data_IF_713069407528
#
_entry.id   IF_713069407528
#
_cell.length_a   1.000
_cell.length_b   1.000
_cell.length_c   1.000
_cell.angle_alpha   90.00
_cell.angle_beta   90.00
_cell.angle_gamma   90.00
#
_symmetry.space_group_name_H-M   'P 1'
#
loop_
_entity.id
_entity.type
_entity.pdbx_description
1 polymer ?
#
# COMPACT_ATOMS: atom_id res chain seq x y z
N UNK A 1 -10.52 -11.83 12.62
CA UNK A 1 -9.64 -11.17 14.01
C UNK A 1 -8.68 -10.42 13.16
N UNK A 2 -8.42 -8.98 12.83
CA UNK A 2 -7.51 -8.07 12.09
C UNK A 2 -6.10 -8.38 12.36
N UNK A 3 -5.84 -8.79 13.70
CA UNK A 3 -4.87 -9.26 14.02
C UNK A 3 -3.97 -10.30 13.56
N UNK A 4 -4.73 -11.26 13.08
CA UNK A 4 -4.33 -12.63 12.16
C UNK A 4 -3.69 -11.60 10.64
N UNK A 5 -4.71 -11.10 10.41
CA UNK A 5 -3.88 -10.17 8.85
C UNK A 5 -2.79 -9.84 9.07
N UNK A 6 -2.72 -8.70 10.14
CA UNK A 6 -1.47 -8.31 10.78
C UNK A 6 -0.21 -9.16 10.75
N UNK A 7 -0.45 -10.20 11.48
CA UNK A 7 0.35 -11.23 11.29
C UNK A 7 1.31 -11.86 10.47
N UNK A 8 0.00 -12.10 9.40
CA UNK A 8 0.06 -12.48 7.82
C UNK A 8 0.94 -11.45 7.13
N UNK A 9 0.51 -10.30 7.11
CA UNK A 9 1.37 -9.21 6.40
C UNK A 9 2.84 -9.21 6.60
N UNK A 10 3.29 -9.23 8.13
CA UNK A 10 4.69 -9.06 8.92
C UNK A 10 5.33 -10.56 8.38
N UNK A 11 4.60 -11.91 8.52
CA UNK A 11 5.64 -12.98 7.91
C UNK A 11 5.83 -12.78 6.71
N UNK A 12 4.99 -12.28 5.70
CA UNK A 12 4.78 -12.26 4.12
C UNK A 12 6.16 -11.36 3.59
N UNK A 13 5.90 -9.88 4.67
CA UNK A 13 7.12 -8.76 4.99
C UNK A 13 8.99 -9.46 5.46
N UNK A 14 8.47 -10.39 6.48
CA UNK A 14 9.72 -11.00 6.73
C UNK A 14 10.46 -11.72 5.70
N UNK A 15 9.70 -13.04 4.79
CA UNK A 15 10.30 -13.69 4.09
C UNK A 15 10.78 -12.70 2.74
N UNK A 16 10.08 -11.68 2.54
CA UNK A 16 10.68 -11.36 1.46
C UNK A 16 11.98 -10.78 1.90
N UNK A 17 11.69 -9.87 2.97
CA UNK A 17 13.02 -9.34 3.55
C UNK A 17 14.30 -10.87 3.41
N UNK A 18 13.93 -11.56 4.29
CA UNK A 18 15.12 -12.83 4.40
C UNK A 18 15.50 -12.87 3.01
N UNK A 19 14.82 -12.79 1.82
CA UNK A 19 15.14 -13.72 0.47
C UNK A 19 16.11 -12.98 -0.31
N UNK A 20 15.24 -11.12 0.14
CA UNK A 20 16.31 -9.90 -0.70
C UNK A 20 17.37 -9.46 -0.14
N UNK A 21 17.49 -10.28 1.12
CA UNK A 21 18.58 -9.34 1.95
C UNK A 21 20.09 -10.18 1.36
N UNK A 22 19.94 -11.19 1.55
CA UNK A 22 21.33 -12.19 0.91
C UNK A 22 21.84 -11.48 -0.60
N UNK A 23 20.77 -11.82 -1.47
CA UNK A 23 20.50 -11.00 -2.48
C UNK A 23 21.18 -9.43 -3.15
N UNK A 24 21.37 -8.85 -2.06
CA UNK A 24 21.60 -7.47 -2.23
C UNK A 24 22.86 -7.30 -1.92
N UNK A 25 23.63 -7.09 -2.30
CA UNK A 25 25.14 -7.42 -2.23
C UNK A 25 25.72 -6.38 -1.45
N UNK A 26 26.24 -6.30 -0.45
CA UNK A 26 27.02 -5.27 1.14
C UNK A 26 27.20 -4.07 0.06
N UNK A 27 27.95 -3.65 -0.92
CA UNK A 27 28.31 -2.52 -1.57
C UNK A 27 27.25 -1.92 -2.23
N UNK A 28 25.71 -2.32 -2.30
CA UNK A 28 24.77 -1.81 -2.19
C UNK A 28 23.70 -0.83 -2.05
N UNK A 29 24.86 0.28 -1.16
CA UNK A 29 23.67 0.55 -0.05
C UNK A 29 22.49 1.50 -0.45
N UNK A 30 22.79 2.02 -1.73
CA UNK A 30 21.59 2.73 -2.12
C UNK A 30 20.34 2.04 -2.54
N UNK A 31 20.35 0.49 -3.19
CA UNK A 31 19.39 -0.53 -3.39
C UNK A 31 18.63 -1.06 -1.51
N UNK A 32 19.24 -1.43 -0.73
CA UNK A 32 18.97 -1.51 0.70
C UNK A 32 18.00 -0.39 1.32
N UNK A 33 18.30 1.19 0.85
CA UNK A 33 17.72 2.07 1.45
C UNK A 33 16.13 1.86 0.30
N UNK A 34 15.97 1.64 -0.98
CA UNK A 34 15.24 1.60 -1.12
C UNK A 34 13.79 0.62 -1.31
N UNK A 35 14.65 -0.30 -0.83
CA UNK A 35 13.89 -1.79 -0.27
C UNK A 35 13.33 -1.57 1.00
N UNK A 36 13.92 -0.96 1.73
CA UNK A 36 13.32 -0.63 2.98
C UNK A 36 12.39 0.22 3.09
N UNK A 37 12.38 1.17 2.09
CA UNK A 37 11.74 2.67 2.17
C UNK A 37 10.50 1.57 1.33
N UNK A 38 10.38 0.89 0.29
CA UNK A 38 9.48 -0.01 -0.67
C UNK A 38 8.67 -0.63 0.94
N UNK A 39 9.57 -1.30 1.52
CA UNK A 39 9.22 -2.20 2.52
C UNK A 39 7.97 -1.59 3.66
N UNK A 40 8.82 -0.89 4.13
CA UNK A 40 7.52 0.25 5.13
C UNK A 40 6.63 0.99 4.70
N UNK A 41 6.66 1.77 3.69
CA UNK A 41 5.55 1.93 2.32
C UNK A 41 4.36 1.13 2.46
N UNK A 42 4.67 -0.07 1.73
CA UNK A 42 3.70 -1.32 1.66
C UNK A 42 3.19 -2.19 2.89
N UNK A 43 3.78 -1.75 3.91
CA UNK A 43 3.13 -2.51 5.29
C UNK A 43 2.40 -1.12 6.07
N UNK A 44 2.66 0.35 5.65
CA UNK A 44 2.07 0.72 6.41
C UNK A 44 0.77 1.45 5.35
N UNK A 45 0.76 1.05 4.48
CA UNK A 45 -0.54 1.06 3.25
C UNK A 45 -1.05 -0.28 3.70
N UNK A 46 -0.69 -1.33 3.77
CA UNK A 46 -1.36 -2.86 3.95
C UNK A 46 -2.30 -2.67 5.19
N UNK A 47 -1.98 -2.24 6.41
CA UNK A 47 -2.30 -1.80 7.61
C UNK A 47 -3.20 -0.38 7.55
N UNK A 48 -2.77 0.86 6.95
CA UNK A 48 -4.00 1.79 6.91
C UNK A 48 -5.35 0.87 6.09
N UNK A 49 -5.00 0.35 5.11
CA UNK A 49 -6.46 -0.55 4.67
C UNK A 49 -7.08 -1.43 5.40
N UNK A 50 -6.34 -1.77 6.41
CA UNK A 50 -6.74 -2.75 7.53
C UNK A 50 -8.04 -2.15 8.34
N UNK A 51 -7.12 -1.26 8.88
CA UNK A 51 -7.99 -0.55 9.78
C UNK A 51 -9.15 1.03 9.43
N UNK A 52 -8.82 1.45 8.35
CA UNK A 52 -10.12 2.06 7.30
C UNK A 52 -10.16 1.50 6.01
N UNK A 53 -11.32 0.13 6.29
CA UNK A 53 -11.85 -0.29 5.21
C UNK A 53 -12.32 0.30 3.66
N UNK A 54 -12.98 2.00 4.83
CA UNK A 54 -13.55 2.60 4.09
C UNK A 54 -13.28 3.81 3.60
N UNK A 55 -12.07 3.84 3.49
CA UNK A 55 -10.91 4.89 2.72
C UNK A 55 -11.15 4.63 1.48
N UNK A 56 -11.71 5.98 0.54
CA UNK A 56 -12.66 5.89 -0.31
C UNK A 56 -11.17 5.38 -1.68
N UNK A 57 -11.49 4.64 -2.47
CA UNK A 57 -10.50 4.27 -3.50
C UNK A 57 -10.13 5.12 -4.91
N UNK A 58 -8.85 5.08 -5.28
CA UNK A 58 -8.94 6.22 -6.06
C UNK A 58 -9.69 6.23 -7.24
N UNK A 59 -10.74 5.27 -7.70
CA UNK A 59 -11.83 5.24 -8.37
C UNK A 59 -12.79 6.22 -7.65
N UNK A 60 -13.40 5.58 -6.56
CA UNK A 60 -14.48 6.22 -5.83
C UNK A 60 -14.01 7.66 -5.51
N UNK A 61 -12.75 8.54 -5.19
CA UNK A 61 -12.42 9.89 -5.17
C UNK A 61 -12.56 10.22 -6.72
N UNK A 62 -12.21 9.51 -7.96
CA UNK A 62 -12.77 10.23 -9.29
C UNK A 62 -14.32 10.03 -9.50
N UNK A 63 -15.16 8.80 -8.73
CA UNK A 63 -16.46 9.77 -9.11
C UNK A 63 -16.78 10.24 -8.18
N UNK A 64 -15.97 10.59 -6.73
CA UNK A 64 -16.91 11.65 -6.20
C UNK A 64 -16.53 12.77 -6.13
N UNK A 65 -15.54 13.42 -7.32
CA UNK A 65 -15.54 14.21 -8.22
C UNK A 65 -15.85 14.60 -9.33
N UNK A 66 -16.31 13.89 -10.36
CA UNK A 66 -16.67 14.01 -11.12
C UNK A 66 -18.05 13.34 -11.71
N UNK A 67 -19.11 12.79 -10.87
CA UNK A 67 -20.49 12.88 -10.32
C UNK A 67 -21.12 14.21 -10.63
N UNK A 68 -20.67 15.61 -9.40
CA UNK A 68 -21.23 16.52 -9.21
C UNK A 68 -20.98 16.95 -11.27
N UNK A 69 -20.18 16.62 -11.42
CA UNK A 69 -19.88 17.71 -12.89
C UNK A 69 -20.77 16.66 -14.28
N UNK A 70 -21.17 15.02 -13.63
CA UNK A 70 -22.00 15.22 -14.69
C UNK A 70 -23.06 15.31 -14.53
N UNK A 71 -23.84 15.66 -12.95
CA UNK A 71 -25.44 15.76 -13.19
C UNK A 71 -25.64 17.62 -13.38
N UNK A 72 -24.20 18.22 -13.86
CA UNK A 72 -24.48 19.81 -14.36
C UNK A 72 -24.75 19.48 -15.76
N UNK A 73 -23.89 18.68 -16.22
CA UNK A 73 -23.82 18.32 -18.01
C UNK A 73 -25.23 17.41 -18.50
N UNK A 74 -25.84 16.92 -17.36
CA UNK A 74 -27.17 16.24 -18.06
C UNK A 74 -28.44 16.84 -17.34
N UNK A 75 -28.02 17.97 -16.80
CA UNK A 75 -29.34 19.30 -17.07
C UNK A 75 -28.69 20.17 -18.43
N UNK A 76 -29.44 19.58 -19.65
CA UNK A 76 -29.47 19.99 -20.71
C UNK A 76 -30.20 19.64 -21.68
#
# INVERSE_FOLDING_TARGET
>A
MKWLSVLGIILIALLITLYEWPKLKKNQKKEKKAFVVLMLTSVTLSISILYFPDMPGPTELIDKIFKPFGKLLSTK
#
